data_IF_118381078294
#
_entry.id   IF_118381078294
#
_cell.length_a   1.000
_cell.length_b   1.000
_cell.length_c   1.000
_cell.angle_alpha   90.00
_cell.angle_beta   90.00
_cell.angle_gamma   90.00
#
_symmetry.space_group_name_H-M   'P 1'
#
loop_
_entity.id
_entity.type
_entity.pdbx_description
1 polymer ?
#
# COMPACT_ATOMS: atom_id res chain seq x y z
N UNK A 1 -54.25 -5.47 24.81
CA UNK A 1 -54.71 -6.46 23.53
C UNK A 1 -52.66 -6.41 22.84
N UNK A 2 -52.08 -7.66 23.01
CA UNK A 2 -50.84 -8.22 22.12
C UNK A 2 -51.11 -7.55 20.67
N UNK A 3 -50.30 -7.05 20.02
CA UNK A 3 -50.44 -6.78 18.47
C UNK A 3 -49.28 -7.24 18.14
N UNK A 4 -49.89 -8.16 17.12
CA UNK A 4 -49.17 -9.12 16.02
C UNK A 4 -47.60 -8.10 15.44
N UNK A 5 -46.61 -8.56 15.80
CA UNK A 5 -45.17 -7.46 15.16
C UNK A 5 -44.17 -8.23 14.71
N UNK A 6 -43.96 -8.12 13.27
CA UNK A 6 -42.92 -8.93 12.68
C UNK A 6 -41.95 -8.24 12.05
N UNK A 7 -40.62 -8.57 12.92
CA UNK A 7 -39.37 -8.17 12.67
C UNK A 7 -38.95 -8.91 11.38
N UNK A 8 -38.00 -7.62 10.64
CA UNK A 8 -37.02 -8.21 9.65
C UNK A 8 -35.54 -8.67 10.08
N UNK A 9 -34.79 -9.48 10.20
CA UNK A 9 -33.75 -9.42 10.44
C UNK A 9 -32.44 -8.50 9.32
N UNK A 10 -31.59 -8.12 9.92
CA UNK A 10 -30.65 -7.20 9.07
C UNK A 10 -29.41 -7.33 9.49
N UNK A 11 -28.29 -7.93 8.53
CA UNK A 11 -26.98 -8.12 8.75
C UNK A 11 -26.08 -6.91 8.32
N UNK A 12 -25.04 -6.33 9.35
CA UNK A 12 -24.40 -5.43 8.64
C UNK A 12 -23.00 -5.53 9.17
N UNK A 13 -22.20 -4.70 8.46
CA UNK A 13 -20.82 -5.12 8.75
C UNK A 13 -20.72 -3.71 10.06
N UNK A 14 -20.19 -3.83 11.13
CA UNK A 14 -19.68 -2.44 12.05
C UNK A 14 -17.79 -2.57 12.14
N UNK A 15 -17.64 -1.84 12.45
CA UNK A 15 -16.07 -1.41 12.86
C UNK A 15 -16.78 -1.23 13.94
N UNK A 16 -15.71 -2.39 14.74
CA UNK A 16 -15.85 -2.91 16.11
C UNK A 16 -14.71 -1.99 17.14
N UNK A 17 -14.12 -2.23 16.55
CA UNK A 17 -12.06 -1.87 16.68
C UNK A 17 -11.52 -1.32 15.48
N UNK A 18 -10.61 -0.25 16.32
CA UNK A 18 -9.63 0.52 15.50
C UNK A 18 -8.27 0.40 16.17
N UNK A 19 -7.16 -0.34 15.70
CA UNK A 19 -6.20 -0.34 15.90
C UNK A 19 -5.39 0.40 15.60
N UNK A 20 -4.39 1.65 16.38
CA UNK A 20 -3.82 2.41 15.58
C UNK A 20 -2.50 2.85 16.32
N UNK A 21 -1.13 1.91 16.49
CA UNK A 21 -0.41 1.82 17.02
C UNK A 21 0.94 1.63 16.20
N UNK A 22 2.15 2.06 17.00
CA UNK A 22 3.54 1.70 16.36
C UNK A 22 4.16 0.74 17.10
N UNK A 23 4.82 0.01 16.27
CA UNK A 23 5.73 -0.89 16.85
C UNK A 23 7.33 -0.59 16.26
N UNK A 24 8.22 -1.27 16.92
CA UNK A 24 9.55 -0.62 16.22
C UNK A 24 10.16 -2.62 15.74
N UNK A 25 10.93 -2.87 14.68
CA UNK A 25 11.46 -3.87 14.27
C UNK A 25 12.69 -3.66 13.91
N UNK A 26 13.72 -4.49 14.33
CA UNK A 26 14.94 -4.72 14.26
C UNK A 26 15.56 -5.45 13.54
N UNK A 27 16.27 -5.31 12.82
CA UNK A 27 17.22 -5.96 11.90
C UNK A 27 19.05 -6.16 11.67
N UNK A 28 19.31 -7.25 11.37
CA UNK A 28 21.02 -7.63 11.71
C UNK A 28 21.48 -8.13 10.35
N UNK A 29 21.46 -7.38 9.45
CA UNK A 29 21.90 -7.54 7.89
C UNK A 29 23.71 -8.24 7.90
N UNK A 30 24.11 -8.99 7.42
CA UNK A 30 25.48 -9.56 7.36
C UNK A 30 25.30 -9.55 5.50
N UNK A 31 26.18 -8.55 5.09
CA UNK A 31 26.86 -8.67 3.51
C UNK A 31 27.34 -10.05 3.48
N UNK A 32 26.63 -10.90 2.01
CA UNK A 32 26.84 -11.77 1.66
C UNK A 32 28.99 -11.59 1.26
N UNK A 33 29.26 -12.44 1.18
CA UNK A 33 30.88 -12.89 1.21
C UNK A 33 31.04 -12.71 0.08
N UNK A 34 30.40 -12.80 -1.18
CA UNK A 34 30.81 -12.66 -2.87
C UNK A 34 30.76 -10.85 -2.92
N UNK A 35 30.16 -10.26 -2.08
CA UNK A 35 30.25 -8.85 -2.10
C UNK A 35 31.76 -7.70 -1.37
N UNK A 36 31.39 -6.44 -2.00
CA UNK A 36 33.00 -5.98 -1.90
C UNK A 36 32.77 -5.26 -0.29
N UNK A 37 33.26 -5.24 0.59
CA UNK A 37 33.44 -4.60 1.88
C UNK A 37 33.04 -3.04 1.75
N UNK A 38 32.43 -2.89 2.84
CA UNK A 38 31.66 -1.14 2.64
C UNK A 38 32.44 -0.40 3.55
N UNK A 39 32.93 0.62 2.85
CA UNK A 39 33.69 1.40 3.24
C UNK A 39 32.66 2.52 3.80
N UNK A 40 31.84 3.16 2.81
CA UNK A 40 30.67 4.24 3.75
C UNK A 40 29.29 3.73 2.88
N UNK A 41 28.32 3.55 3.99
CA UNK A 41 27.33 3.54 3.95
C UNK A 41 26.30 4.55 3.12
N UNK A 42 26.00 4.43 2.00
CA UNK A 42 25.17 5.74 1.18
C UNK A 42 23.44 6.00 1.95
N UNK A 43 22.76 4.79 1.93
CA UNK A 43 21.82 4.35 2.44
C UNK A 43 20.91 3.30 2.44
N UNK A 44 20.17 3.06 3.79
CA UNK A 44 19.36 1.98 3.64
C UNK A 44 17.85 2.49 3.43
N UNK A 45 17.02 2.06 2.43
CA UNK A 45 16.05 2.07 2.03
C UNK A 45 15.30 1.00 2.45
N UNK A 46 13.91 0.67 3.23
CA UNK A 46 13.46 0.12 4.37
C UNK A 46 11.51 0.44 3.46
N UNK A 47 11.15 -0.52 2.82
CA UNK A 47 9.88 -1.01 2.37
C UNK A 47 9.37 -2.09 2.93
N UNK A 48 8.44 -1.99 3.71
CA UNK A 48 7.70 -2.91 4.31
C UNK A 48 6.23 -3.16 4.02
N UNK A 49 5.79 -4.44 3.39
CA UNK A 49 4.24 -5.09 3.05
C UNK A 49 3.63 -5.51 4.39
N UNK A 50 3.01 -6.09 4.63
CA UNK A 50 1.72 -6.60 4.74
C UNK A 50 1.58 -8.36 4.05
N UNK A 51 2.02 -9.41 4.25
CA UNK A 51 1.79 -10.48 3.57
C UNK A 51 0.95 -11.60 4.13
N UNK A 52 0.29 -11.32 4.65
CA UNK A 52 -0.80 -11.93 5.60
C UNK A 52 -1.07 -11.63 6.68
N UNK A 53 -2.35 -11.82 7.34
CA UNK A 53 -2.46 -11.86 9.04
C UNK A 53 -3.25 -13.13 9.09
N UNK A 54 -3.40 -13.45 10.22
CA UNK A 54 -4.43 -14.44 11.40
C UNK A 54 -5.28 -13.80 12.53
N UNK A 55 -6.66 -13.86 12.04
CA UNK A 55 -7.53 -12.99 13.03
C UNK A 55 -8.17 -14.11 13.95
N UNK A 56 -8.28 -13.77 14.99
CA UNK A 56 -8.85 -14.47 16.11
C UNK A 56 -10.10 -13.75 16.72
N UNK A 57 -10.99 -14.59 17.87
CA UNK A 57 -11.54 -13.42 18.23
C UNK A 57 -10.97 -12.69 19.62
N UNK A 58 -9.65 -13.03 19.54
CA UNK A 58 -8.89 -11.68 21.10
C UNK A 58 -8.29 -11.51 20.48
N UNK A 59 -7.21 -11.66 19.29
CA UNK A 59 -6.39 -11.23 18.53
C UNK A 59 -5.87 -11.10 17.03
N UNK A 60 -5.22 -9.87 16.24
CA UNK A 60 -4.82 -10.32 15.29
C UNK A 60 -3.11 -10.35 14.98
N UNK A 61 -2.81 -11.21 14.55
CA UNK A 61 -1.51 -11.40 14.22
C UNK A 61 -1.17 -11.24 12.41
N UNK A 62 -0.68 -10.23 12.48
CA UNK A 62 0.28 -9.71 10.91
C UNK A 62 1.82 -10.34 10.62
N UNK A 63 1.83 -10.62 9.23
CA UNK A 63 2.48 -11.37 8.85
C UNK A 63 3.11 -10.36 8.18
N UNK A 64 4.22 -10.08 8.04
CA UNK A 64 4.87 -8.62 7.37
C UNK A 64 6.48 -9.08 6.77
N UNK A 65 6.92 -8.24 5.58
CA UNK A 65 8.01 -8.99 4.85
C UNK A 65 8.74 -7.17 4.93
N UNK A 66 9.98 -6.90 5.27
CA UNK A 66 11.19 -5.81 4.76
C UNK A 66 11.76 -6.24 3.38
N UNK A 67 11.43 -5.35 2.48
CA UNK A 67 12.62 -5.36 1.36
C UNK A 67 13.43 -4.03 2.02
N UNK A 68 14.59 -4.48 2.34
CA UNK A 68 15.77 -3.31 2.64
C UNK A 68 16.87 -3.28 1.43
N UNK A 69 17.13 -2.18 0.60
CA UNK A 69 17.81 -2.39 -0.11
C UNK A 69 19.50 -1.44 0.42
N UNK A 70 20.05 -1.75 0.54
CA UNK A 70 21.29 -1.84 1.47
C UNK A 70 22.10 -0.81 -0.03
N UNK A 71 22.55 0.49 -0.02
CA UNK A 71 23.56 1.37 -0.70
C UNK A 71 25.19 1.83 -0.51
N UNK A 72 25.67 1.09 -0.63
CA UNK A 72 27.32 1.79 -0.15
C UNK A 72 28.29 1.99 -1.32
N UNK A 73 29.31 2.18 -0.51
CA UNK A 73 30.72 2.57 -1.81
C UNK A 73 31.98 1.55 -1.08
N UNK A 74 32.48 0.61 -1.81
CA UNK A 74 33.45 0.02 -1.76
C UNK A 74 34.74 0.60 -1.90
N UNK A 75 35.65 -0.15 -0.93
CA UNK A 75 36.83 0.53 -0.88
C UNK A 75 37.50 0.56 -2.30
N UNK A 76 36.99 0.51 -3.61
CA UNK A 76 37.30 1.05 -4.56
C UNK A 76 36.94 2.01 -5.05
N UNK A 77 36.18 2.78 -4.28
CA UNK A 77 34.96 3.61 -4.65
C UNK A 77 33.55 3.43 -5.46
N UNK A 78 33.63 2.26 -5.61
CA UNK A 78 32.66 1.97 -6.34
C UNK A 78 30.76 2.13 -6.13
N UNK A 79 29.86 2.07 -6.45
CA UNK A 79 28.58 2.61 -5.78
C UNK A 79 27.89 1.07 -6.48
N UNK A 80 27.60 0.45 -4.91
CA UNK A 80 27.22 -1.51 -5.08
C UNK A 80 26.11 -1.27 -4.15
N UNK A 81 25.05 -1.98 -4.40
CA UNK A 81 24.03 -2.42 -3.41
C UNK A 81 23.75 -3.87 -3.42
N UNK A 82 22.68 -4.00 -1.85
CA UNK A 82 22.24 -5.32 -2.07
C UNK A 82 21.16 -5.18 -1.37
N UNK A 83 19.77 -6.41 -1.95
CA UNK A 83 18.85 -6.45 -1.59
C UNK A 83 19.06 -7.51 -0.24
N UNK A 84 18.51 -6.93 0.88
CA UNK A 84 17.61 -8.03 1.90
C UNK A 84 15.94 -8.08 2.07
N UNK A 85 15.63 -9.41 2.87
CA UNK A 85 14.23 -9.88 2.69
C UNK A 85 14.17 -10.08 4.12
N UNK A 86 13.69 -9.55 5.07
CA UNK A 86 13.48 -9.80 6.56
C UNK A 86 12.31 -10.14 7.04
N UNK A 87 11.73 -11.09 7.19
CA UNK A 87 10.25 -11.50 7.99
C UNK A 87 10.10 -10.87 9.52
N UNK A 88 8.52 -9.96 9.77
CA UNK A 88 8.61 -9.74 11.13
C UNK A 88 7.05 -10.04 10.62
N UNK A 89 6.45 -10.27 12.31
CA UNK A 89 5.27 -10.86 12.66
C UNK A 89 5.29 -9.32 14.27
N UNK A 90 3.78 -9.34 14.20
CA UNK A 90 3.53 -8.50 15.29
C UNK A 90 1.95 -8.87 15.66
N UNK A 91 1.64 -9.50 17.13
CA UNK A 91 0.55 -9.63 17.47
C UNK A 91 -0.54 -8.30 17.96
N UNK A 92 -2.24 -7.84 17.84
CA UNK A 92 -2.69 -6.56 18.54
C UNK A 92 -3.75 -7.38 18.91
N UNK A 93 -4.11 -7.44 20.34
CA UNK A 93 -5.10 -7.77 20.92
C UNK A 93 -6.16 -7.06 20.46
N UNK A 94 -7.71 -8.03 20.54
CA UNK A 94 -8.78 -7.62 20.52
C UNK A 94 -9.80 -7.54 21.31
N UNK A 95 -10.09 -6.32 21.90
CA UNK A 95 -11.33 -5.90 23.05
C UNK A 95 -12.54 -5.40 23.06
N UNK A 96 -12.85 -5.19 22.27
CA UNK A 96 -14.09 -4.61 21.59
C UNK A 96 -15.36 -4.98 20.80
N UNK A 97 -14.73 -6.72 20.11
CA UNK A 97 -15.05 -7.35 19.19
C UNK A 97 -15.35 -9.10 20.22
N UNK A 98 -16.39 -9.50 19.92
CA UNK A 98 -15.98 -11.00 20.54
C UNK A 98 -15.88 -12.28 19.90
N UNK A 99 -16.66 -11.82 18.00
CA UNK A 99 -16.41 -12.60 17.18
C UNK A 99 -16.25 -11.34 15.99
N UNK A 100 -14.90 -11.04 15.27
CA UNK A 100 -14.53 -10.88 14.09
C UNK A 100 -14.85 -11.57 13.04
N UNK A 101 -15.19 -10.85 12.19
CA UNK A 101 -15.45 -11.71 10.77
C UNK A 101 -14.25 -11.31 9.87
N UNK A 102 -13.88 -9.34 9.58
CA UNK A 102 -13.28 -8.95 9.05
C UNK A 102 -12.32 -8.45 9.58
N UNK A 103 -10.97 -7.84 9.00
CA UNK A 103 -10.03 -7.35 9.42
C UNK A 103 -9.36 -6.49 7.90
N UNK A 104 -9.47 -5.45 8.25
CA UNK A 104 -8.21 -4.71 7.01
C UNK A 104 -7.14 -4.10 7.51
N UNK A 105 -6.04 -4.43 7.26
CA UNK A 105 -5.02 -4.30 7.59
C UNK A 105 -3.66 -3.40 6.72
N UNK A 106 -3.11 -1.97 7.26
CA UNK A 106 -2.29 -1.47 6.59
C UNK A 106 -1.46 -1.12 7.30
N UNK A 107 -0.34 -1.31 7.35
CA UNK A 107 1.23 -1.06 7.40
C UNK A 107 1.99 -0.04 6.87
N UNK A 108 2.49 1.22 7.28
CA UNK A 108 3.44 1.95 7.27
C UNK A 108 4.53 2.35 7.88
N UNK A 109 5.47 2.67 6.94
CA UNK A 109 7.05 3.13 7.70
C UNK A 109 6.94 4.31 8.27
N UNK A 110 6.91 4.60 9.80
CA UNK A 110 6.99 5.99 10.11
C UNK A 110 8.57 6.21 9.63
N UNK A 111 9.54 5.71 10.56
CA UNK A 111 10.58 6.26 10.24
C UNK A 111 11.96 4.66 10.11
N UNK A 112 13.10 4.86 9.55
CA UNK A 112 13.97 3.99 9.30
C UNK A 112 15.24 4.67 9.57
N UNK A 113 16.41 3.78 10.49
CA UNK A 113 17.60 4.34 10.75
C UNK A 113 18.70 3.27 10.04
N UNK A 114 19.59 3.77 9.87
CA UNK A 114 20.32 2.33 9.56
C UNK A 114 22.08 2.86 10.00
N UNK A 115 22.68 1.95 10.88
CA UNK A 115 23.81 2.33 11.52
C UNK A 115 24.95 0.89 10.90
N UNK A 116 25.82 1.23 10.52
CA UNK A 116 27.32 0.99 10.08
C UNK A 116 27.93 0.04 11.54
N UNK A 117 27.69 -1.29 11.68
CA UNK A 117 28.74 -1.82 12.82
C UNK A 117 29.86 -1.93 12.11
N UNK A 118 30.12 -3.03 11.05
CA UNK A 118 31.50 -3.02 10.78
C UNK A 118 31.33 -3.01 9.24
N UNK A 119 32.59 -3.44 8.49
CA UNK A 119 32.29 -3.78 7.08
C UNK A 119 31.78 -4.45 6.41
N UNK A 120 31.25 -5.57 7.17
CA UNK A 120 29.53 -6.45 6.67
C UNK A 120 28.93 -6.75 7.53
N UNK A 121 28.52 -5.94 8.59
CA UNK A 121 27.45 -5.56 9.12
C UNK A 121 26.94 -4.64 9.47
N UNK A 122 25.26 -4.31 9.00
CA UNK A 122 24.60 -2.96 9.16
C UNK A 122 23.14 -3.32 10.08
N UNK A 123 22.72 -2.86 10.96
CA UNK A 123 22.17 -2.81 12.03
C UNK A 123 20.82 -1.91 11.73
N UNK A 124 19.46 -2.37 11.59
CA UNK A 124 18.42 -1.51 10.56
C UNK A 124 17.88 -1.49 11.80
N UNK A 125 17.23 -0.10 11.99
CA UNK A 125 16.12 -0.03 12.90
C UNK A 125 14.63 0.96 12.46
N UNK A 126 13.27 0.23 12.29
CA UNK A 126 12.53 0.50 11.46
C UNK A 126 10.94 0.72 12.45
N UNK A 127 10.53 2.02 12.69
CA UNK A 127 9.48 1.95 13.16
C UNK A 127 8.07 2.29 11.90
N UNK A 128 7.05 1.09 12.50
CA UNK A 128 6.13 1.09 11.89
C UNK A 128 4.83 1.52 12.53
N UNK A 129 3.73 2.02 11.64
CA UNK A 129 2.26 2.11 12.14
C UNK A 129 1.89 1.46 11.54
N UNK A 130 0.57 0.59 12.23
CA UNK A 130 -0.56 -0.42 11.98
C UNK A 130 -1.42 0.47 12.02
N UNK A 131 -2.04 0.09 11.16
CA UNK A 131 -3.79 0.44 10.73
C UNK A 131 -4.62 -0.47 10.24
N UNK A 132 -5.43 -0.68 12.23
CA UNK A 132 -6.33 -1.55 11.68
C UNK A 132 -8.02 -1.62 12.11
N UNK A 133 -8.65 -2.08 11.22
CA UNK A 133 -9.85 -1.76 11.70
C UNK A 133 -10.77 -3.35 11.35
N UNK A 134 -11.32 -4.16 12.43
CA UNK A 134 -11.62 -4.85 12.86
C UNK A 134 -13.49 -4.99 12.17
N UNK A 135 -13.77 -6.05 12.04
CA UNK A 135 -15.65 -5.51 11.66
C UNK A 135 -16.34 -6.61 12.12
N UNK A 136 -17.17 -6.69 12.65
CA UNK A 136 -17.95 -7.70 12.72
C UNK A 136 -19.26 -7.68 12.05
N UNK A 137 -19.63 -8.53 11.96
CA UNK A 137 -21.42 -8.71 11.59
C UNK A 137 -22.28 -8.27 12.71
N UNK A 138 -23.19 -7.29 12.33
CA UNK A 138 -24.45 -7.15 13.31
C UNK A 138 -25.69 -7.27 12.51
N UNK A 139 -26.51 -8.60 13.34
CA UNK A 139 -27.72 -8.82 13.19
C UNK A 139 -28.53 -7.55 13.84
N UNK A 140 -29.53 -6.71 13.31
CA UNK A 140 -30.33 -5.79 13.99
C UNK A 140 -31.60 -5.87 13.32
N UNK A 141 -32.50 -6.15 14.39
CA UNK A 141 -33.94 -6.23 14.05
C UNK A 141 -34.57 -4.81 13.59
N UNK A 142 -35.06 -5.02 12.54
CA UNK A 142 -36.02 -3.80 12.36
C UNK A 142 -37.31 -4.49 12.43
N UNK A 143 -38.83 -3.36 12.26
CA UNK A 143 -40.30 -3.48 12.70
C UNK A 143 -40.40 -3.78 10.89
N UNK A 144 -41.11 -4.75 10.62
CA UNK A 144 -41.27 -5.07 9.39
C UNK A 144 -42.77 -4.67 9.06
N UNK A 145 -43.57 -5.27 10.13
CA UNK A 145 -45.07 -4.92 9.54
C UNK A 145 -45.15 -4.87 11.37
N UNK A 146 -46.83 -4.47 11.88
CA UNK A 146 -47.54 -4.59 13.24
C UNK A 146 -48.75 -4.73 12.49
N UNK A 147 -49.54 -5.43 12.91
CA UNK A 147 -50.85 -5.21 13.28
C UNK A 147 -52.02 -3.59 13.48
N UNK A 148 -52.78 -3.03 12.28
CA UNK A 148 -53.39 -2.23 12.22
C UNK A 148 -52.20 -0.67 12.49
N UNK A 149 -51.11 -0.39 12.33
CA UNK A 149 -50.04 -0.14 12.24
C UNK A 149 -49.65 0.56 10.63
N UNK A 150 -49.52 1.85 10.73
CA UNK A 150 -48.75 2.62 9.77
C UNK A 150 -47.47 2.56 9.66
N UNK A 151 -46.47 2.21 8.89
CA UNK A 151 -44.72 2.23 9.09
C UNK A 151 -44.57 3.14 8.24
N UNK A 152 -43.62 3.62 8.10
CA UNK A 152 -42.64 4.62 7.45
C UNK A 152 -41.09 4.44 6.96
N UNK A 153 -41.18 3.82 6.34
CA UNK A 153 -39.90 2.89 5.18
C UNK A 153 -39.04 3.87 4.67
N UNK A 154 -37.75 4.12 5.02
CA UNK A 154 -36.42 4.53 4.19
C UNK A 154 -35.61 3.32 3.47
N UNK A 155 -35.50 3.40 2.01
CA UNK A 155 -34.66 2.46 1.68
C UNK A 155 -33.53 3.62 1.69
N UNK A 156 -32.29 2.62 1.94
CA UNK A 156 -30.83 2.76 1.86
C UNK A 156 -30.12 1.55 1.03
N UNK A 157 -28.78 2.06 0.75
CA UNK A 157 -27.85 1.22 0.30
C UNK A 157 -26.79 0.94 1.08
N UNK A 158 -26.61 0.07 1.73
CA UNK A 158 -25.85 -0.57 2.34
C UNK A 158 -24.80 -1.30 1.89
N UNK A 159 -23.58 -1.06 2.49
CA UNK A 159 -22.44 -2.26 1.74
C UNK A 159 -21.92 -2.93 3.04
N UNK A 160 -22.00 -4.13 2.09
CA UNK A 160 -21.67 -5.24 3.09
C UNK A 160 -19.92 -5.88 2.64
N UNK A 161 -19.38 -6.57 3.76
CA UNK A 161 -18.01 -6.92 3.41
C UNK A 161 -18.12 -8.29 3.81
N UNK A 162 -18.14 -9.05 2.23
CA UNK A 162 -17.92 -10.03 1.90
C UNK A 162 -17.00 -11.32 2.33
N UNK A 163 -15.38 -10.65 2.21
CA UNK A 163 -14.33 -11.36 2.06
C UNK A 163 -13.38 -10.22 2.16
N UNK A 164 -12.42 -10.41 2.57
CA UNK A 164 -11.16 -9.46 3.09
C UNK A 164 -10.01 -10.81 3.06
N UNK A 165 -8.78 -10.31 2.69
CA UNK A 165 -7.73 -11.05 2.42
C UNK A 165 -6.29 -10.63 1.69
N UNK A 166 -5.24 -11.41 2.18
CA UNK A 166 -3.88 -11.27 1.28
C UNK A 166 -3.66 -12.44 0.15
N UNK A 167 -3.20 -11.77 -1.22
CA UNK A 167 -2.77 -13.43 -2.46
C UNK A 167 -1.59 -12.82 -2.87
N UNK A 168 -0.85 -13.96 -2.87
CA UNK A 168 0.73 -13.09 -3.66
C UNK A 168 0.29 -13.89 -5.22
N UNK A 169 1.27 -12.91 -5.97
CA UNK A 169 1.63 -13.24 -7.60
C UNK A 169 2.57 -13.59 -7.26
N UNK A 170 3.47 -14.38 -8.07
CA UNK A 170 4.78 -14.42 -8.53
C UNK A 170 4.86 -14.00 -9.83
N UNK A 171 6.28 -13.55 -10.16
CA UNK A 171 6.47 -13.17 -11.67
C UNK A 171 8.20 -13.43 -11.53
N UNK A 172 8.75 -13.94 -13.00
CA UNK A 172 9.93 -14.70 -13.18
C UNK A 172 9.84 -13.79 -14.64
N UNK A 173 10.52 -12.96 -14.94
CA UNK A 173 10.55 -11.84 -16.24
C UNK A 173 12.39 -11.68 -16.64
N UNK A 174 12.41 -11.61 -18.16
CA UNK A 174 13.90 -11.58 -18.54
C UNK A 174 13.90 -10.22 -19.26
N UNK A 175 14.62 -9.98 -19.37
CA UNK A 175 14.67 -7.91 -20.17
C UNK A 175 15.60 -8.06 -20.69
N UNK A 176 16.02 -7.60 -21.86
CA UNK A 176 17.19 -7.24 -22.69
C UNK A 176 17.48 -5.63 -22.72
N UNK A 177 19.07 -5.68 -21.94
CA UNK A 177 19.60 -4.01 -22.94
C UNK A 177 19.13 -3.83 -24.79
N UNK A 178 19.32 -2.56 -24.60
CA UNK A 178 18.89 -2.08 -25.96
C UNK A 178 20.32 -2.22 -26.70
N UNK A 179 20.41 -2.57 -27.76
CA UNK A 179 21.61 -2.76 -28.70
C UNK A 179 22.53 -1.87 -28.42
N UNK A 180 22.48 -0.73 -28.40
CA UNK A 180 23.57 0.32 -28.03
C UNK A 180 23.70 0.66 -26.82
N UNK A 181 23.25 -0.17 -26.29
CA UNK A 181 23.31 0.31 -24.67
C UNK A 181 24.83 -0.72 -23.90
N UNK A 182 25.46 -0.34 -22.85
CA UNK A 182 26.54 -0.55 -22.71
C UNK A 182 26.15 -2.08 -21.58
N UNK A 183 27.16 -2.67 -21.27
CA UNK A 183 27.07 -3.76 -20.00
C UNK A 183 26.92 -3.67 -18.78
N UNK A 184 26.16 -3.84 -18.54
CA UNK A 184 25.83 -3.92 -16.52
C UNK A 184 27.01 -4.27 -16.25
N UNK A 185 27.74 -3.46 -15.01
CA UNK A 185 28.81 -3.82 -14.04
C UNK A 185 28.43 -4.08 -12.78
N UNK A 186 27.37 -3.38 -12.52
CA UNK A 186 26.65 -3.69 -11.36
C UNK A 186 25.63 -2.74 -11.01
N UNK A 187 24.40 -3.66 -10.52
CA UNK A 187 22.82 -3.07 -10.07
C UNK A 187 23.06 -1.96 -8.85
N UNK A 188 23.07 -0.95 -9.05
CA UNK A 188 22.70 0.11 -8.10
C UNK A 188 21.61 0.31 -7.43
N UNK A 189 20.56 0.22 -7.97
CA UNK A 189 19.32 0.23 -7.45
C UNK A 189 18.27 0.02 -7.95
N UNK A 190 16.90 -0.99 -7.43
CA UNK A 190 15.81 -1.49 -8.49
C UNK A 190 14.84 -0.72 -7.75
N UNK A 191 13.85 -0.27 -8.38
CA UNK A 191 12.45 0.05 -7.89
C UNK A 191 11.36 -0.93 -8.90
N UNK A 192 10.20 -1.18 -8.39
CA UNK A 192 9.15 -1.78 -9.03
C UNK A 192 8.01 -1.35 -8.46
N UNK A 193 7.04 -0.65 -9.29
CA UNK A 193 6.10 -0.41 -9.03
C UNK A 193 4.72 -1.26 -9.60
N UNK A 194 3.68 -1.35 -9.12
CA UNK A 194 2.86 -2.29 -9.53
C UNK A 194 1.28 -1.80 -9.45
N UNK A 195 0.40 -1.96 -10.54
CA UNK A 195 -0.55 -1.12 -10.39
C UNK A 195 -1.91 -2.36 -10.83
N UNK A 196 -2.81 -1.71 -10.59
CA UNK A 196 -4.31 -2.90 -10.60
C UNK A 196 -4.78 -2.08 -12.04
N UNK A 197 -4.48 -2.67 -13.14
CA UNK A 197 -4.84 -2.57 -14.18
C UNK A 197 -6.62 -3.17 -15.17
N UNK A 198 -6.66 -4.27 -14.53
CA UNK A 198 -7.80 -5.26 -14.10
C UNK A 198 -8.48 -5.69 -13.51
N UNK A 199 -9.64 -5.74 -12.81
CA UNK A 199 -10.33 -6.77 -12.56
C UNK A 199 -11.59 -7.38 -12.78
N UNK A 200 -11.88 -8.15 -12.62
CA UNK A 200 -13.19 -8.90 -12.70
C UNK A 200 -13.28 -10.00 -12.04
N UNK A 201 -14.77 -10.04 -11.05
CA UNK A 201 -15.12 -10.67 -10.31
C UNK A 201 -16.26 -11.59 -11.22
N UNK A 202 -16.10 -12.97 -11.10
CA UNK A 202 -16.32 -14.62 -11.71
C UNK A 202 -17.22 -15.05 -10.66
N UNK A 203 -18.38 -15.57 -10.39
CA UNK A 203 -18.66 -16.50 -9.21
C UNK A 203 -17.66 -17.55 -8.53
N UNK A 204 -17.61 -16.79 -7.19
CA UNK A 204 -16.72 -17.97 -6.54
C UNK A 204 -15.24 -17.01 -6.46
N UNK A 205 -14.83 -16.36 -7.94
CA UNK A 205 -13.43 -16.23 -7.84
C UNK A 205 -13.30 -14.76 -8.42
N UNK A 206 -11.80 -14.17 -8.14
CA UNK A 206 -11.93 -12.68 -8.66
C UNK A 206 -10.09 -12.87 -9.40
N UNK A 207 -10.67 -12.26 -10.66
CA UNK A 207 -9.49 -12.28 -11.60
C UNK A 207 -8.67 -11.02 -11.41
N UNK A 208 -7.54 -10.63 -11.18
CA UNK A 208 -6.79 -9.52 -10.90
C UNK A 208 -5.70 -9.53 -11.57
N UNK A 209 -5.78 -8.31 -12.74
CA UNK A 209 -4.46 -7.76 -13.74
C UNK A 209 -3.79 -7.02 -12.64
N UNK A 210 -2.29 -7.18 -13.03
CA UNK A 210 -1.32 -5.62 -12.70
C UNK A 210 0.07 -5.77 -13.55
N UNK A 211 -0.31 -4.61 -13.79
CA UNK A 211 1.15 -3.83 -14.62
C UNK A 211 1.99 -3.49 -13.72
N UNK A 212 3.02 -3.45 -13.63
CA UNK A 212 3.99 -3.64 -13.15
C UNK A 212 5.52 -2.55 -14.18
N UNK A 213 5.67 -1.25 -13.89
CA UNK A 213 6.82 -0.77 -13.94
C UNK A 213 7.76 -0.87 -13.30
N UNK A 214 9.20 -1.79 -13.69
CA UNK A 214 10.50 -2.15 -12.90
C UNK A 214 11.87 -0.86 -13.27
N UNK A 215 12.19 -0.13 -12.66
CA UNK A 215 13.01 0.90 -12.72
C UNK A 215 14.37 0.48 -12.52
N UNK A 216 15.43 0.55 -12.79
CA UNK A 216 16.46 -0.33 -12.42
C UNK A 216 17.85 0.56 -12.88
N UNK A 217 18.41 0.67 -12.02
CA UNK A 217 19.80 2.33 -12.32
C UNK A 217 21.37 1.23 -11.61
N UNK A 218 21.56 1.39 -12.94
CA UNK A 218 23.01 0.55 -12.69
C UNK A 218 23.92 1.01 -13.19
N UNK A 219 25.20 0.55 -13.17
CA UNK A 219 26.18 1.45 -13.42
C UNK A 219 27.17 0.30 -14.40
N UNK A 220 27.51 0.94 -15.40
CA UNK A 220 28.00 0.19 -16.95
C UNK A 220 29.59 0.05 -16.90
N UNK A 221 30.10 -0.45 -17.77
CA UNK A 221 31.83 -0.89 -18.03
C UNK A 221 32.39 0.40 -17.88
N UNK A 222 32.01 1.20 -18.57
CA UNK A 222 32.73 2.53 -18.55
C UNK A 222 32.66 3.41 -16.87
N UNK A 223 31.77 2.91 -15.93
CA UNK A 223 31.76 3.47 -14.72
C UNK A 223 30.36 4.65 -14.87
N UNK A 224 30.20 4.87 -15.67
CA UNK A 224 28.90 5.40 -15.56
C UNK A 224 27.55 4.82 -15.34
N UNK A 225 26.87 5.74 -14.28
CA UNK A 225 25.42 5.20 -13.86
C UNK A 225 24.61 5.78 -14.90
N UNK A 226 23.54 4.64 -15.19
CA UNK A 226 22.11 4.82 -16.75
C UNK A 226 21.14 4.29 -15.96
N UNK A 227 20.01 4.73 -16.18
CA UNK A 227 18.72 4.40 -16.06
C UNK A 227 17.87 3.16 -16.53
N UNK A 228 17.29 2.23 -16.40
CA UNK A 228 16.13 1.60 -17.75
C UNK A 228 15.07 1.14 -16.77
N UNK A 229 14.12 1.41 -17.35
CA UNK A 229 12.65 1.14 -17.29
C UNK A 229 11.79 -0.27 -17.82
N UNK A 230 11.28 -0.76 -17.59
CA UNK A 230 10.76 -1.66 -18.19
C UNK A 230 9.35 -2.12 -17.49
N UNK A 231 8.28 -2.57 -18.45
CA UNK A 231 6.90 -2.63 -18.47
C UNK A 231 6.59 -4.22 -18.73
N UNK A 232 6.27 -4.58 -17.78
CA UNK A 232 5.30 -6.35 -17.94
C UNK A 232 3.84 -6.43 -17.35
N UNK A 233 3.11 -7.08 -17.63
CA UNK A 233 2.04 -7.18 -16.56
C UNK A 233 1.60 -8.85 -16.24
N UNK A 234 1.27 -8.87 -15.29
CA UNK A 234 0.96 -10.07 -14.53
C UNK A 234 -0.43 -10.52 -13.96
N UNK A 235 -1.08 -11.37 -13.79
CA UNK A 235 -2.46 -12.07 -13.26
C UNK A 235 -2.78 -12.86 -12.51
N UNK A 236 -3.77 -12.74 -12.00
CA UNK A 236 -3.65 -14.29 -10.87
C UNK A 236 -5.44 -13.88 -10.60
N UNK A 237 -5.45 -15.39 -10.61
CA UNK A 237 -7.05 -16.06 -10.32
C UNK A 237 -6.89 -16.09 -8.64
N UNK A 238 -8.26 -15.14 -7.99
CA UNK A 238 -7.86 -15.42 -6.46
C UNK A 238 -9.31 -16.38 -6.31
N UNK A 239 -9.15 -17.32 -5.43
CA UNK A 239 -10.47 -17.73 -4.87
C UNK A 239 -11.25 -17.54 -3.94
N UNK A 240 -12.45 -16.75 -3.89
CA UNK A 240 -13.32 -16.33 -3.07
C UNK A 240 -14.50 -16.83 -2.63
N UNK A 241 -14.78 -17.03 -1.69
CA UNK A 241 -16.35 -17.87 -1.66
C UNK A 241 -17.34 -16.87 -1.47
N UNK A 242 -18.34 -17.27 -1.93
CA UNK A 242 -19.78 -16.45 -2.00
C UNK A 242 -19.40 -14.98 -2.79
N UNK A 243 -18.88 -14.54 -3.52
CA UNK A 243 -18.38 -13.66 -4.34
C UNK A 243 -19.43 -13.96 -5.34
N UNK A 244 -19.99 -12.67 -6.73
CA UNK A 244 -20.68 -12.29 -7.17
C UNK A 244 -20.20 -11.40 -8.15
N UNK A 245 -20.87 -11.70 -9.36
CA UNK A 245 -20.29 -10.86 -10.39
C UNK A 245 -20.72 -9.08 -10.30
N UNK A 246 -21.90 -8.96 -9.37
CA UNK A 246 -22.50 -7.56 -9.00
C UNK A 246 -21.41 -7.25 -7.78
N UNK A 247 -20.85 -7.65 -7.11
CA UNK A 247 -19.88 -7.32 -6.00
C UNK A 247 -18.71 -5.96 -6.59
N UNK A 248 -18.47 -5.21 -5.33
CA UNK A 248 -17.28 -4.40 -5.57
C UNK A 248 -16.00 -4.82 -5.04
N UNK A 249 -14.87 -5.16 -5.32
CA UNK A 249 -14.04 -5.07 -5.25
C UNK A 249 -12.91 -4.13 -5.08
N UNK A 250 -12.43 -3.71 -3.52
CA UNK A 250 -10.81 -2.75 -3.51
C UNK A 250 -10.00 -3.25 -3.25
N UNK A 251 -8.39 -3.44 -4.01
CA UNK A 251 -7.64 -3.72 -4.50
C UNK A 251 -6.39 -2.84 -3.68
N UNK A 252 -5.33 -3.50 -3.37
CA UNK A 252 -3.73 -2.83 -3.57
C UNK A 252 -2.64 -3.93 -3.96
N UNK A 253 -2.15 -3.48 -4.43
CA UNK A 253 -0.69 -4.84 -4.86
C UNK A 253 0.44 -4.03 -4.58
N UNK A 254 1.11 -4.43 -4.05
CA UNK A 254 2.58 -4.40 -3.14
C UNK A 254 3.69 -5.17 -3.37
N UNK A 255 4.80 -5.24 -3.95
CA UNK A 255 6.02 -5.59 -3.90
C UNK A 255 6.59 -6.17 -2.41
N UNK A 256 6.36 -7.47 -2.19
CA UNK A 256 6.79 -8.14 -1.29
C UNK A 256 8.15 -8.89 -0.97
N UNK A 257 8.88 -9.12 -2.77
CA UNK A 257 10.02 -10.09 -2.72
C UNK A 257 10.32 -9.20 -3.99
N UNK A 258 11.64 -9.22 -4.06
CA UNK A 258 12.64 -8.84 -5.48
C UNK A 258 13.70 -9.15 -5.50
N UNK A 259 14.05 -9.66 -6.42
CA UNK A 259 15.12 -10.38 -6.74
C UNK A 259 15.49 -10.18 -8.43
N UNK A 260 16.66 -9.18 -8.58
CA UNK A 260 17.54 -8.50 -9.78
C UNK A 260 18.70 -8.66 -9.90
N UNK A 261 18.70 -9.26 -10.66
CA UNK A 261 20.29 -9.46 -11.21
C UNK A 261 20.34 -9.12 -12.83
N UNK A 262 22.10 -9.09 -13.13
CA UNK A 262 22.68 -8.93 -14.23
C UNK A 262 22.98 -10.60 -15.00
N UNK A 263 22.39 -10.43 -15.91
CA UNK A 263 22.37 -12.49 -16.50
C UNK A 263 23.35 -12.28 -17.88
N UNK A 264 23.78 -12.84 -18.42
CA UNK A 264 24.55 -13.10 -19.71
C UNK A 264 23.46 -13.31 -20.66
N UNK A 265 23.76 -12.91 -21.85
CA UNK A 265 22.67 -12.96 -22.81
C UNK A 265 23.43 -14.01 -23.64
N UNK A 266 23.49 -14.50 -25.36
CA UNK A 266 23.90 -15.48 -25.96
C UNK A 266 24.78 -15.28 -26.37
N UNK A 267 25.32 -13.71 -26.41
CA UNK A 267 26.59 -13.09 -27.09
C UNK A 267 27.83 -13.50 -26.29
N UNK A 268 27.32 -13.98 -24.75
CA UNK A 268 28.47 -14.00 -23.86
C UNK A 268 28.34 -12.60 -22.91
N UNK A 269 27.75 -11.68 -23.30
CA UNK A 269 27.63 -10.35 -22.57
C UNK A 269 26.45 -9.84 -21.61
N UNK A 270 27.10 -9.26 -20.56
CA UNK A 270 26.26 -8.95 -19.01
C UNK A 270 25.15 -7.93 -20.02
N UNK A 271 24.05 -7.98 -21.07
CA UNK A 271 23.14 -7.43 -21.64
C UNK A 271 21.62 -7.61 -20.82
N UNK A 272 21.75 -9.11 -20.53
CA UNK A 272 19.93 -9.26 -19.94
C UNK A 272 20.11 -8.85 -18.10
N UNK A 273 18.93 -8.88 -17.66
CA UNK A 273 18.41 -8.51 -16.91
C UNK A 273 17.56 -9.74 -16.24
N UNK A 274 17.58 -9.70 -14.92
CA UNK A 274 16.62 -11.16 -14.53
C UNK A 274 15.83 -10.93 -13.28
N UNK A 275 14.69 -10.78 -13.11
CA UNK A 275 13.44 -10.09 -12.33
C UNK A 275 12.97 -10.91 -11.91
N UNK A 276 12.91 -11.28 -10.66
CA UNK A 276 12.23 -12.68 -10.27
C UNK A 276 11.53 -11.90 -8.36
N UNK A 277 10.59 -11.79 -8.37
CA UNK A 277 9.90 -11.48 -7.30
C UNK A 277 8.02 -11.96 -6.69
N UNK A 278 7.57 -11.16 -5.70
CA UNK A 278 6.39 -11.70 -5.08
C UNK A 278 5.82 -10.44 -5.24
N UNK A 279 4.08 -10.39 -5.72
CA UNK A 279 3.56 -9.36 -5.38
C UNK A 279 2.10 -9.86 -4.30
N UNK A 280 2.17 -8.88 -3.51
CA UNK A 280 1.12 -8.95 -2.07
C UNK A 280 0.01 -8.38 -2.94
N UNK A 281 -1.13 -9.06 -3.14
CA UNK A 281 -2.46 -8.87 -3.35
C UNK A 281 -3.14 -8.45 -2.16
N UNK A 282 -3.39 -7.42 -1.81
CA UNK A 282 -4.77 -7.25 -0.64
C UNK A 282 -5.68 -6.87 -1.18
N UNK A 283 -6.86 -7.14 -0.70
CA UNK A 283 -8.18 -7.07 -1.18
C UNK A 283 -9.83 -7.30 -0.33
N UNK A 284 -10.64 -6.49 -0.49
CA UNK A 284 -11.94 -6.38 0.02
C UNK A 284 -13.16 -6.45 -0.81
N UNK A 285 -13.99 -7.67 -0.74
CA UNK A 285 -15.04 -7.84 -1.25
C UNK A 285 -16.09 -7.38 -0.65
N UNK A 286 -16.77 -6.67 -1.35
CA UNK A 286 -18.13 -5.84 -0.80
C UNK A 286 -19.45 -5.88 -1.82
N UNK A 287 -20.80 -6.17 -1.09
CA UNK A 287 -21.64 -6.18 -1.66
C UNK A 287 -22.57 -4.65 -1.66
N UNK A 288 -23.89 -4.30 -2.48
CA UNK A 288 -24.26 -2.97 -2.25
C UNK A 288 -25.86 -3.78 -2.14
N UNK A 289 -25.99 -3.85 -0.91
CA UNK A 289 -27.36 -4.47 -1.04
C UNK A 289 -28.73 -3.35 -0.68
N UNK A 290 -29.72 -3.49 -1.20
CA UNK A 290 -30.86 -2.18 -0.87
C UNK A 290 -31.75 -2.51 -0.03
N UNK A 291 -31.53 -1.97 1.21
CA UNK A 291 -32.42 -2.26 2.43
C UNK A 291 -33.42 -1.14 3.01
N UNK A 292 -34.58 -1.61 3.57
CA UNK A 292 -35.46 -0.94 4.28
C UNK A 292 -35.64 -0.70 5.81
N UNK A 293 -35.88 0.38 5.85
CA UNK A 293 -35.53 0.71 7.14
C UNK A 293 -36.94 1.16 7.72
N UNK A 294 -37.49 0.72 8.58
CA UNK A 294 -38.61 1.66 8.98
C UNK A 294 -37.99 2.92 10.22
N UNK A 295 -38.63 3.89 9.69
CA UNK A 295 -37.98 5.13 10.53
C UNK A 295 -39.29 5.78 11.41
N UNK A 296 -40.38 5.64 11.07
CA UNK A 296 -41.36 5.95 11.66
C UNK A 296 -42.66 4.85 12.00
N UNK A 297 -43.65 4.86 13.05
CA UNK A 297 -44.61 3.83 12.83
C UNK A 297 -45.82 4.88 13.92
N UNK A 298 -47.18 4.56 13.54
CA UNK A 298 -47.65 5.12 14.20
C UNK A 298 -49.42 4.24 14.18
N UNK A 299 -49.75 4.09 15.54
CA UNK A 299 -51.43 3.51 15.26
C UNK A 299 -52.53 4.53 15.32
N UNK A 300 -53.42 4.46 14.53
CA UNK A 300 -54.66 5.78 14.72
C UNK A 300 -55.00 5.01 16.08
N UNK A 301 -55.63 6.47 16.68
CA UNK A 301 -55.98 6.15 17.48
C UNK A 301 -55.67 5.96 18.95
N UNK A 302 -54.30 5.12 19.13
CA UNK A 302 -53.41 5.17 20.45
C UNK A 302 -52.17 6.10 20.24
N UNK A 303 -51.96 6.29 21.32
CA UNK A 303 -50.49 7.02 21.75
C UNK A 303 -49.29 5.66 21.29
N UNK A 304 -48.86 6.00 20.72
CA UNK A 304 -47.52 5.15 20.21
C UNK A 304 -46.64 5.59 21.18
N UNK A 305 -45.09 4.68 21.72
CA UNK A 305 -44.33 5.01 22.32
C UNK A 305 -43.34 3.78 21.30
N UNK A 306 -42.31 4.91 20.13
CA UNK A 306 -41.25 4.11 19.60
C UNK A 306 -40.28 4.16 20.05
N UNK A 307 -39.18 3.20 20.17
CA UNK A 307 -37.90 3.04 20.80
C UNK A 307 -37.15 3.10 18.88
N UNK A 308 -36.06 3.90 18.81
CA UNK A 308 -35.37 4.28 17.78
C UNK A 308 -33.87 4.11 18.40
N UNK A 309 -33.21 3.30 17.16
CA UNK A 309 -31.71 2.92 17.53
C UNK A 309 -31.26 4.26 16.12
N UNK A 310 -29.90 4.66 16.90
CA UNK A 310 -29.47 5.43 14.84
C UNK A 310 -28.39 4.34 15.18
N UNK A 311 -28.48 4.06 13.59
CA UNK A 311 -27.71 3.01 12.77
C UNK A 311 -26.53 3.82 12.02
N UNK A 312 -25.32 3.91 11.99
CA UNK A 312 -24.80 4.85 11.11
C UNK A 312 -24.34 3.38 9.81
N UNK A 313 -24.57 4.01 8.73
CA UNK A 313 -24.72 2.77 7.78
C UNK A 313 -23.21 3.57 6.30
N UNK A 314 -22.27 2.78 5.83
CA UNK A 314 -21.47 2.61 4.87
C UNK A 314 -21.95 3.11 3.86
N UNK A 315 -22.21 3.79 2.98
CA UNK A 315 -22.31 3.91 1.59
C UNK A 315 -21.57 3.46 0.51
N UNK A 316 -22.15 3.58 -0.65
CA UNK A 316 -21.31 3.10 -1.97
C UNK A 316 -19.56 3.65 -1.72
N UNK A 317 -18.78 3.56 -2.31
CA UNK A 317 -17.28 3.41 -1.80
C UNK A 317 -17.54 5.13 -3.44
N UNK A 318 -16.54 5.78 -2.94
CA UNK A 318 -16.61 7.04 -3.98
C UNK A 318 -14.93 7.60 -4.49
N UNK A 319 -14.62 7.01 -5.33
CA UNK A 319 -13.23 7.42 -6.23
C UNK A 319 -13.38 8.40 -6.69
N UNK A 320 -12.05 8.93 -5.92
CA UNK A 320 -11.59 10.21 -6.11
C UNK A 320 -10.16 10.30 -6.60
N UNK A 321 -10.04 10.98 -7.92
CA UNK A 321 -8.70 11.34 -8.63
C UNK A 321 -7.91 12.94 -9.16
N UNK A 322 -7.04 13.01 -8.38
CA UNK A 322 -6.37 14.59 -8.38
C UNK A 322 -4.84 14.26 -8.70
N UNK A 323 -4.53 15.39 -9.54
CA UNK A 323 -3.08 15.70 -9.66
C UNK A 323 -2.63 16.80 -9.17
N UNK A 324 -1.64 16.73 -8.55
CA UNK A 324 -1.17 18.20 -8.45
C UNK A 324 0.51 18.54 -8.47
N UNK A 325 0.56 19.05 -9.35
CA UNK A 325 2.30 19.18 -9.27
C UNK A 325 2.91 20.42 -8.07
N UNK A 326 4.66 19.72 -7.85
CA UNK A 326 4.62 20.56 -6.85
C UNK A 326 6.61 21.25 -7.66
N UNK A 327 6.47 21.94 -7.28
CA UNK A 327 7.74 22.84 -7.41
C UNK A 327 8.95 22.56 -5.99
N UNK A 328 9.99 21.64 -6.22
CA UNK A 328 10.66 21.56 -4.50
C UNK A 328 12.25 22.51 -4.96
N UNK A 329 12.30 22.87 -3.84
CA UNK A 329 13.48 23.63 -3.88
C UNK A 329 14.72 22.86 -3.20
N UNK A 330 16.14 22.33 -3.49
CA UNK A 330 16.81 21.70 -2.74
C UNK A 330 17.61 22.70 -2.35
N UNK A 331 17.83 22.57 -0.84
CA UNK A 331 18.88 23.20 -0.59
C UNK A 331 20.06 22.04 -0.05
N UNK A 332 21.14 22.55 -1.00
CA UNK A 332 22.02 21.22 -1.23
C UNK A 332 23.55 21.88 -1.69
N UNK A 333 24.35 21.31 -0.81
CA UNK A 333 25.74 22.44 -1.24
C UNK A 333 26.43 21.80 -2.43
N UNK A 334 26.05 20.56 -2.90
CA UNK A 334 26.38 19.84 -4.14
C UNK A 334 25.36 20.60 -4.98
N UNK A 335 25.82 21.23 -6.14
CA UNK A 335 24.80 21.42 -7.65
C UNK A 335 24.57 19.67 -8.04
N UNK A 336 23.35 19.63 -8.79
CA UNK A 336 22.74 18.67 -9.50
C UNK A 336 22.77 19.00 -10.97
N UNK A 337 23.29 18.34 -11.39
CA UNK A 337 23.45 17.74 -12.86
C UNK A 337 22.59 16.64 -13.44
N UNK A 338 22.09 16.21 -12.88
CA UNK A 338 21.42 15.27 -13.75
C UNK A 338 20.24 14.54 -12.71
N UNK A 339 18.96 13.87 -12.20
CA UNK A 339 18.32 13.06 -11.89
C UNK A 339 17.88 11.84 -12.58
N UNK A 340 18.68 11.17 -11.32
CA UNK A 340 18.40 9.21 -12.06
C UNK A 340 17.25 9.14 -12.07
N UNK A 341 16.85 8.87 -10.37
CA UNK A 341 15.65 8.35 -10.42
C UNK A 341 14.83 9.31 -9.16
N UNK A 342 13.60 9.03 -9.38
CA UNK A 342 13.05 10.30 -8.12
C UNK A 342 11.62 8.58 -8.09
N UNK A 343 11.60 8.55 -6.62
CA UNK A 343 10.70 7.58 -5.96
C UNK A 343 10.01 8.85 -4.95
N UNK A 344 8.53 8.08 -4.94
CA UNK A 344 7.44 8.42 -3.89
C UNK A 344 7.18 7.12 -3.29
N UNK A 345 7.18 7.41 -1.68
CA UNK A 345 6.53 6.78 -0.93
C UNK A 345 5.53 7.48 0.45
N UNK A 346 4.17 6.92 0.54
CA UNK A 346 3.40 7.33 1.14
C UNK A 346 3.68 7.20 2.52
N UNK A 347 3.83 7.57 3.65
CA UNK A 347 4.68 7.42 4.81
C UNK A 347 3.35 7.66 5.90
N UNK A 348 2.22 8.67 5.71
CA UNK A 348 1.29 9.34 6.45
C UNK A 348 0.21 9.80 5.79
N UNK A 349 -1.34 8.87 6.18
CA UNK A 349 -2.32 9.22 5.85
C UNK A 349 -3.49 10.02 6.66
N UNK A 350 -3.90 10.62 6.78
CA UNK A 350 -4.59 11.57 7.74
C UNK A 350 -6.01 12.10 7.02
N UNK A 351 -7.42 11.86 7.43
CA UNK A 351 -8.37 12.57 6.99
C UNK A 351 -9.15 13.50 8.08
N UNK A 352 -8.83 14.94 7.64
CA UNK A 352 -9.55 15.77 9.18
C UNK A 352 -10.68 17.22 8.21
N UNK A 353 -11.88 16.70 8.88
CA UNK A 353 -12.57 17.69 8.49
C UNK A 353 -12.72 17.77 6.65
N UNK A 354 -13.04 16.95 6.42
CA UNK A 354 -13.19 17.05 4.40
C UNK A 354 -11.70 16.75 3.89
N UNK A 355 -10.80 17.09 4.48
CA UNK A 355 -9.16 17.55 4.22
C UNK A 355 -8.87 16.18 4.06
N UNK A 356 -8.32 15.52 3.17
CA UNK A 356 -6.81 14.48 3.26
C UNK A 356 -5.61 15.15 3.30
N UNK A 357 -5.21 14.83 4.07
CA UNK A 357 -3.37 14.97 4.46
C UNK A 357 -2.91 13.76 4.55
N UNK A 358 -1.87 13.72 3.34
CA UNK A 358 -0.83 12.77 2.59
C UNK A 358 0.44 13.25 2.79
N UNK A 359 1.47 12.84 3.86
CA UNK A 359 2.89 12.71 3.89
C UNK A 359 3.45 11.75 3.36
N UNK A 360 4.19 12.33 2.33
CA UNK A 360 4.73 11.63 1.12
C UNK A 360 6.13 12.06 1.11
N UNK A 361 6.79 10.99 1.09
CA UNK A 361 8.99 10.67 1.26
C UNK A 361 8.86 10.75 -0.08
N UNK A 362 9.38 11.70 -0.81
CA UNK A 362 10.46 11.41 -1.95
C UNK A 362 11.66 11.62 -1.46
N UNK A 363 12.12 10.50 -2.57
CA UNK A 363 13.64 10.72 -2.63
C UNK A 363 14.18 10.50 -3.92
N UNK A 364 15.50 11.01 -4.18
CA UNK A 364 16.53 11.40 -5.26
C UNK A 364 16.94 10.95 -5.64
N UNK A 365 17.37 10.33 -6.38
CA UNK A 365 19.37 9.65 -6.87
C UNK A 365 19.17 10.81 -7.61
N UNK A 366 20.83 11.26 -7.53
CA UNK A 366 20.83 12.00 -8.73
C UNK A 366 22.80 12.53 -8.95
N UNK A 367 23.00 13.13 -10.10
CA UNK A 367 24.71 12.56 -10.33
C UNK A 367 24.53 14.73 -9.79
N UNK A 368 25.93 14.58 -9.06
CA UNK A 368 26.94 15.87 -9.22
C UNK A 368 27.71 16.23 -10.23
N UNK A 369 28.02 16.93 -10.16
CA UNK A 369 28.95 17.80 -11.01
C UNK A 369 30.39 16.87 -11.29
N UNK A 370 30.65 15.79 -10.09
CA UNK A 370 32.30 14.96 -10.25
C UNK A 370 31.17 13.79 -11.06
N UNK A 371 30.00 13.71 -11.26
CA UNK A 371 29.34 12.12 -11.98
C UNK A 371 29.28 11.55 -10.93
N UNK A 372 29.42 11.54 -9.71
CA UNK A 372 28.97 10.86 -8.35
C UNK A 372 27.53 10.53 -8.23
N UNK A 373 26.82 9.67 -8.24
CA UNK A 373 25.65 9.19 -7.66
C UNK A 373 25.76 9.58 -6.49
N UNK A 374 24.48 10.79 -5.73
CA UNK A 374 24.29 11.21 -4.75
C UNK A 374 22.62 11.40 -4.56
N UNK A 375 22.40 10.93 -3.16
CA UNK A 375 21.11 10.52 -2.73
C UNK A 375 20.55 11.61 -1.51
N UNK A 376 19.85 12.28 -1.49
CA UNK A 376 18.54 13.35 -1.18
C UNK A 376 16.64 12.41 -1.13
N UNK A 377 16.80 13.19 0.26
CA UNK A 377 15.32 12.88 0.45
C UNK A 377 14.59 13.78 1.17
N UNK A 378 12.95 14.41 1.08
CA UNK A 378 12.77 15.15 1.93
C UNK A 378 11.05 14.55 1.73
N UNK A 379 10.45 15.23 2.79
CA UNK A 379 9.08 14.61 3.33
C UNK A 379 8.17 15.67 3.10
N UNK A 380 7.07 15.87 2.59
CA UNK A 380 6.33 16.83 1.69
C UNK A 380 4.92 16.33 2.31
N UNK A 381 4.22 17.53 2.41
CA UNK A 381 2.31 17.22 3.14
C UNK A 381 1.78 17.89 1.77
N UNK A 382 1.07 16.60 1.68
CA UNK A 382 0.22 17.15 0.15
C UNK A 382 -1.12 17.02 1.28
N UNK A 383 -2.48 18.19 0.88
CA UNK A 383 -3.65 18.39 1.47
C UNK A 383 -4.50 18.46 0.46
N UNK A 384 -5.42 17.93 -0.09
CA UNK A 384 -6.48 17.57 -0.72
C UNK A 384 -8.03 17.70 -0.44
N UNK A 385 -8.83 18.65 -0.36
CA UNK A 385 -10.18 18.96 -0.43
C UNK A 385 -11.05 18.29 -0.52
N UNK A 386 -11.71 17.17 -0.38
CA UNK A 386 -12.57 15.93 -1.24
C UNK A 386 -13.87 17.48 -0.52
N UNK A 387 -14.15 17.87 -1.70
CA UNK A 387 -15.60 19.17 -2.15
C UNK A 387 -16.38 17.86 -2.46
N UNK A 388 -17.79 18.35 -1.68
CA UNK A 388 -18.97 17.53 -2.15
C UNK A 388 -19.01 16.24 -1.25
N UNK A 389 -18.40 15.79 -0.40
CA UNK A 389 -17.96 14.86 0.33
C UNK A 389 -18.77 15.00 1.98
N UNK A 390 -19.67 14.67 2.53
CA UNK A 390 -19.91 14.65 3.71
C UNK A 390 -19.39 13.67 4.64
N UNK A 391 -18.34 13.84 4.73
CA UNK A 391 -17.69 12.38 5.32
C UNK A 391 -18.59 12.42 7.31
N UNK A 392 -19.84 12.34 7.31
CA UNK A 392 -20.29 11.77 8.60
C UNK A 392 -19.88 10.67 8.88
N UNK A 393 -18.58 10.56 8.78
CA UNK A 393 -17.77 9.19 9.44
C UNK A 393 -16.39 8.80 8.50
N UNK A 394 -15.63 7.83 9.17
CA UNK A 394 -14.40 7.40 8.68
C UNK A 394 -14.24 7.03 7.46
N UNK A 395 -13.40 7.33 6.57
CA UNK A 395 -13.31 7.47 4.93
C UNK A 395 -12.24 6.05 5.29
N UNK A 396 -12.00 4.84 4.80
CA UNK A 396 -10.71 4.32 4.02
C UNK A 396 -10.14 4.95 2.99
N UNK A 397 -8.96 5.24 3.15
CA UNK A 397 -8.61 5.99 1.72
C UNK A 397 -7.31 4.84 0.95
N UNK A 398 -7.43 4.31 0.07
CA UNK A 398 -6.45 4.14 -0.67
C UNK A 398 -5.88 5.21 -1.68
N UNK A 399 -4.74 5.30 -1.52
CA UNK A 399 -3.58 6.28 -2.06
C UNK A 399 -2.78 5.78 -3.01
N UNK A 400 -3.01 5.55 -4.66
CA UNK A 400 -1.59 5.50 -5.47
C UNK A 400 -1.29 6.52 -5.74
N UNK A 401 0.23 6.67 -5.78
CA UNK A 401 0.93 7.79 -6.26
C UNK A 401 1.70 7.84 -7.14
N UNK A 402 1.64 8.33 -8.44
CA UNK A 402 2.54 8.24 -9.69
C UNK A 402 3.95 9.48 -9.42
N UNK A 403 4.74 9.70 -9.49
CA UNK A 403 5.94 10.85 -9.88
C UNK A 403 6.37 10.69 -11.02
N UNK A 404 6.42 11.65 -12.31
CA UNK A 404 6.70 11.85 -13.49
C UNK A 404 7.93 12.62 -12.55
N UNK A 405 9.58 12.15 -13.61
CA UNK A 405 10.90 12.88 -13.25
C UNK A 405 10.67 14.20 -13.58
N UNK A 406 11.00 15.07 -12.44
CA UNK A 406 10.96 16.52 -12.53
C UNK A 406 11.99 17.29 -14.06
N UNK A 407 11.19 17.72 -13.85
CA UNK A 407 12.25 19.01 -15.32
C UNK A 407 12.85 19.65 -14.01
N UNK A 408 14.43 19.99 -14.64
CA UNK A 408 15.66 20.70 -13.76
C UNK A 408 15.52 21.97 -14.43
N UNK A 409 14.57 22.75 -13.94
CA UNK A 409 14.68 24.44 -13.81
C UNK A 409 16.13 24.75 -13.56
N UNK A 410 17.35 25.12 -14.48
CA UNK A 410 18.62 25.76 -13.37
C UNK A 410 19.01 26.55 -12.50
N UNK A 411 19.74 26.59 -11.56
CA UNK A 411 19.62 27.83 -11.02
C UNK A 411 19.76 28.94 -11.36
N UNK A 412 18.65 29.63 -10.93
CA UNK A 412 18.88 31.03 -11.26
C UNK A 412 19.58 31.03 -10.24
N UNK A 413 20.93 31.74 -11.24
CA UNK A 413 22.14 32.61 -10.60
C UNK A 413 21.97 33.47 -9.73
N UNK A 414 22.07 34.00 -8.60
CA UNK A 414 21.83 35.21 -7.98
C UNK A 414 22.96 36.00 -8.69
N UNK A 415 22.40 37.14 -9.04
CA UNK A 415 23.55 38.45 -9.89
C UNK A 415 23.90 39.05 -8.59
#
# INVERSE_FOLDING_TARGET
MELSKEFKEMNCNETRERINESFDVDFQLNLPQYLDDIDTLVKCCVKNVVADYDLSSSSIIIYGKSIITVMYKASDGSTLSNIFEEEFSKTFDITSCDYPDFAEVNVFTAYSNSRLVNQRRIDVHTALNAQINVFCKRCTHCLSSCENAFIKNREKNVLNIKATGVSSVDFDEVFSLGKNDSQIKNIINTYIDCSVSDKKIIKDKMLVKLDCELSIVYCNESGKSDKIKYNFSTSRIIDIANCLETDYSIIDARICQLYVKPKVNNDNKLCDIEAVGRIAVSYKICSIDKESFSVDSYIPHFKTISQTDKLSIKSNPIYYYDSKSFELTFENDKSIVEIVDLNAQIVKVNVVSSTLNCAVLLRFFYLDESSQLCYYEKEEIYSLKLNDIEMNGEAGVNLLINVDLPVLTGPTTPI
#
